data_IF_226577888519
#
_entry.id   IF_226577888519
#
_cell.length_a   1.000
_cell.length_b   1.000
_cell.length_c   1.000
_cell.angle_alpha   90.00
_cell.angle_beta   90.00
_cell.angle_gamma   90.00
#
_symmetry.space_group_name_H-M   'P 1'
#
loop_
_entity.id
_entity.type
_entity.pdbx_description
1 polymer ?
#
# COMPACT_ATOMS: atom_id res chain seq x y z
N UNK A 1 -0.64 -13.88 -24.92
CA UNK A 1 -1.07 -13.42 -24.00
C UNK A 1 0.12 -13.05 -22.82
N UNK A 2 0.78 -12.07 -23.03
CA UNK A 2 1.79 -11.65 -21.91
C UNK A 2 1.22 -11.49 -20.38
N UNK A 3 1.74 -12.01 -19.76
CA UNK A 3 1.68 -12.04 -18.28
C UNK A 3 2.50 -11.16 -17.57
N UNK A 4 2.06 -10.17 -16.81
CA UNK A 4 2.49 -9.17 -15.90
C UNK A 4 2.28 -8.93 -14.23
N UNK A 5 3.40 -8.66 -13.89
CA UNK A 5 3.14 -8.79 -12.30
C UNK A 5 2.19 -7.66 -11.87
N UNK A 6 1.70 -6.36 -12.70
CA UNK A 6 0.64 -5.61 -12.76
C UNK A 6 -0.45 -6.45 -12.77
N UNK A 7 -1.10 -7.33 -13.01
CA UNK A 7 -1.70 -8.44 -12.44
C UNK A 7 -2.29 -8.61 -11.72
N UNK A 8 -1.28 -8.69 -10.61
CA UNK A 8 -1.42 -9.41 -9.04
C UNK A 8 -1.86 -7.91 -7.96
N UNK A 9 -1.67 -7.03 -8.56
CA UNK A 9 -1.76 -5.55 -7.70
C UNK A 9 -3.06 -5.73 -6.77
N UNK A 10 -3.12 -5.75 -5.73
CA UNK A 10 -3.87 -6.03 -4.30
C UNK A 10 -4.05 -7.46 -4.07
N UNK A 11 -3.48 -8.36 -4.63
CA UNK A 11 -3.63 -10.20 -4.53
C UNK A 11 -2.34 -10.00 -3.49
N UNK A 12 -1.05 -9.67 -4.22
CA UNK A 12 0.70 -9.81 -3.67
C UNK A 12 1.15 -8.52 -3.74
N UNK A 13 1.97 -8.43 -2.58
CA UNK A 13 2.83 -7.51 -2.45
C UNK A 13 4.25 -7.92 -3.13
N UNK A 14 4.71 -6.94 -3.78
CA UNK A 14 6.12 -7.42 -4.58
C UNK A 14 7.43 -6.62 -3.30
N UNK A 15 8.41 -7.15 -3.10
CA UNK A 15 9.42 -7.22 -2.01
C UNK A 15 10.82 -7.80 -2.98
N UNK A 16 11.98 -6.52 -2.90
CA UNK A 16 13.11 -7.21 -3.62
C UNK A 16 13.52 -7.47 -2.00
N UNK A 17 14.39 -9.03 -1.81
CA UNK A 17 14.84 -9.16 -0.40
C UNK A 17 16.28 -9.98 -1.24
N UNK A 18 17.19 -8.89 -0.84
CA UNK A 18 18.53 -9.81 -1.60
C UNK A 18 19.13 -9.04 -2.92
N UNK A 19 18.21 -8.51 -3.52
CA UNK A 19 18.70 -8.06 -4.84
C UNK A 19 17.82 -9.37 -5.80
N UNK A 20 16.75 -10.16 -5.00
CA UNK A 20 16.02 -10.68 -5.67
C UNK A 20 14.24 -10.70 -5.69
N UNK A 21 13.24 -10.36 -6.43
CA UNK A 21 12.14 -10.16 -6.50
C UNK A 21 11.44 -11.23 -5.76
N UNK A 22 10.68 -11.06 -4.81
CA UNK A 22 9.80 -11.98 -4.01
C UNK A 22 8.23 -11.61 -3.98
N UNK A 23 7.78 -12.46 -4.38
CA UNK A 23 6.09 -11.83 -3.87
C UNK A 23 5.41 -12.74 -2.71
N UNK A 24 5.02 -11.45 -1.88
CA UNK A 24 4.14 -12.32 -0.68
C UNK A 24 2.96 -12.06 -0.87
N UNK A 25 2.18 -13.19 -0.73
CA UNK A 25 0.57 -13.15 -0.97
C UNK A 25 -0.15 -12.41 0.32
N UNK A 26 -0.80 -11.07 -0.21
CA UNK A 26 -1.86 -10.22 0.43
C UNK A 26 -2.50 -9.76 -0.18
N UNK A 27 -4.05 -10.35 0.18
CA UNK A 27 -5.18 -10.14 -0.87
C UNK A 27 -5.66 -8.93 -0.16
N UNK A 28 -5.97 -8.11 -0.84
CA UNK A 28 -7.09 -6.73 -0.63
C UNK A 28 -8.20 -7.12 0.42
N UNK A 29 -8.86 -8.04 -0.11
CA UNK A 29 -9.86 -9.14 0.35
C UNK A 29 -9.58 -9.38 1.71
N UNK A 30 -8.69 -9.51 2.25
CA UNK A 30 -8.38 -10.28 3.73
C UNK A 30 -8.14 -9.17 4.61
N UNK A 31 -8.22 -7.55 4.12
CA UNK A 31 -7.98 -6.45 5.02
C UNK A 31 -9.02 -6.55 5.74
N UNK A 32 -9.13 -5.66 6.82
CA UNK A 32 -10.18 -5.13 7.34
C UNK A 32 -10.71 -4.11 6.74
N UNK A 33 -12.34 -3.66 6.87
CA UNK A 33 -13.13 -3.06 6.08
C UNK A 33 -13.33 -1.80 6.61
N UNK A 34 -12.82 -1.52 7.88
CA UNK A 34 -12.40 -0.21 9.11
C UNK A 34 -11.56 0.32 8.46
N UNK A 35 -11.31 1.63 8.35
CA UNK A 35 -9.96 2.33 7.62
C UNK A 35 -8.34 2.04 8.35
N UNK A 36 -8.89 2.53 9.91
CA UNK A 36 -7.86 2.70 11.30
C UNK A 36 -7.41 1.23 10.77
N UNK A 37 -7.77 0.42 11.26
CA UNK A 37 -7.90 -1.04 11.30
C UNK A 37 -6.95 -1.61 9.95
N UNK A 38 -7.28 -1.30 8.95
CA UNK A 38 -6.82 -1.51 7.45
C UNK A 38 -5.42 -1.15 7.86
N UNK A 39 -5.12 0.48 7.41
CA UNK A 39 -4.10 1.05 7.89
C UNK A 39 -3.04 0.03 8.83
N UNK A 40 -3.39 -0.15 10.26
CA UNK A 40 -2.72 -1.10 11.03
C UNK A 40 -2.15 -2.14 10.48
N UNK A 41 -2.81 -2.72 10.13
CA UNK A 41 -2.62 -4.39 9.24
C UNK A 41 -1.17 -4.01 8.42
N UNK A 42 -1.95 -3.04 7.74
CA UNK A 42 -0.90 -2.74 6.47
C UNK A 42 0.79 -1.77 6.83
N UNK A 43 0.50 -1.40 7.64
CA UNK A 43 1.98 -1.01 8.32
C UNK A 43 2.33 -2.13 9.03
N UNK A 44 1.74 -3.26 9.48
CA UNK A 44 2.54 -4.64 10.40
C UNK A 44 3.09 -5.20 9.00
N UNK A 45 2.43 -5.47 8.15
CA UNK A 45 3.34 -6.20 7.43
C UNK A 45 4.35 -5.52 6.65
N UNK A 46 4.00 -4.32 6.44
CA UNK A 46 5.21 -3.94 5.69
C UNK A 46 5.32 -2.28 6.05
N UNK A 47 6.62 -1.67 7.15
CA UNK A 47 6.41 -0.58 7.58
C UNK A 47 6.16 0.48 6.67
N UNK A 48 7.06 0.59 5.58
CA UNK A 48 7.30 1.56 4.85
C UNK A 48 6.56 1.27 3.42
N UNK A 49 5.99 1.90 2.80
CA UNK A 49 5.16 2.28 1.63
C UNK A 49 5.02 3.08 0.65
N UNK A 50 5.46 2.88 -0.59
CA UNK A 50 5.17 3.80 -1.66
C UNK A 50 3.66 3.98 -2.00
N UNK A 51 3.42 4.78 -2.71
CA UNK A 51 1.70 5.03 -3.33
C UNK A 51 1.44 3.83 -4.16
N UNK A 52 2.20 3.33 -5.10
CA UNK A 52 1.83 2.66 -5.78
C UNK A 52 1.58 0.99 -5.45
N UNK A 53 2.13 0.84 -4.33
CA UNK A 53 2.80 -0.70 -3.78
C UNK A 53 1.02 -0.29 -2.48
N UNK A 54 0.72 0.78 -2.45
CA UNK A 54 -0.29 0.64 -1.39
C UNK A 54 -1.56 1.01 -1.87
N UNK A 55 -1.73 1.81 -3.22
CA UNK A 55 -3.43 2.37 -3.56
C UNK A 55 -3.78 0.77 -3.61
N UNK A 56 -3.58 -0.04 -4.16
CA UNK A 56 -4.45 -1.35 -4.30
C UNK A 56 -5.25 -2.08 -3.37
N UNK A 57 -4.88 -1.67 -1.85
CA UNK A 57 -5.09 -2.22 -0.80
C UNK A 57 -6.27 -0.92 0.07
N UNK A 58 -6.22 0.53 -1.02
CA UNK A 58 -7.09 1.32 -0.66
C UNK A 58 -8.07 1.53 -1.37
N UNK A 59 -8.46 0.68 -2.80
CA UNK A 59 -9.34 0.86 -3.75
C UNK A 59 -10.85 1.01 -3.40
N UNK A 60 -11.09 -0.26 -2.10
CA UNK A 60 -12.48 -0.54 -2.06
C UNK A 60 -12.58 0.23 -0.65
N UNK A 61 -12.00 0.91 -0.30
CA UNK A 61 -12.53 2.46 1.05
C UNK A 61 -12.66 3.50 0.67
N UNK A 62 -12.54 3.87 -1.06
CA UNK A 62 -12.71 5.53 -1.48
C UNK A 62 -14.12 4.97 -1.50
N UNK A 63 -14.71 6.08 -1.30
CA UNK A 63 -16.37 6.34 -1.62
C UNK A 63 -16.70 8.14 -1.90
N UNK A 64 -17.30 8.33 -2.45
CA UNK A 64 -17.66 10.48 -2.43
C UNK A 64 -17.29 10.91 -0.97
N UNK A 65 -16.52 11.60 -0.92
CA UNK A 65 -16.05 12.43 -0.15
C UNK A 65 -14.82 12.08 0.84
N UNK A 66 -14.57 11.07 0.27
CA UNK A 66 -13.16 9.81 0.96
C UNK A 66 -12.55 9.58 -0.21
N UNK A 67 -11.05 10.34 -0.35
CA UNK A 67 -10.58 9.85 -1.78
C UNK A 67 -8.95 9.15 -0.97
N UNK A 68 -8.00 8.64 -1.57
CA UNK A 68 -6.69 7.84 -1.06
C UNK A 68 -6.11 8.24 -0.36
N UNK A 69 -6.19 10.28 -1.39
CA UNK A 69 -4.99 11.39 -0.71
C UNK A 69 -5.85 11.26 1.00
N UNK A 70 -6.99 11.98 1.17
CA UNK A 70 -7.91 12.13 2.18
C UNK A 70 -7.40 10.64 3.02
N UNK A 71 -7.25 9.55 2.95
CA UNK A 71 -7.42 8.25 3.77
C UNK A 71 -5.40 8.46 4.54
N UNK A 72 -5.09 9.13 3.46
CA UNK A 72 -3.53 9.05 3.73
C UNK A 72 -3.21 10.03 4.78
N UNK A 73 -3.67 11.09 4.54
CA UNK A 73 -3.35 12.35 5.37
C UNK A 73 -4.28 12.32 6.60
N UNK A 74 -5.07 11.06 6.60
CA UNK A 74 -5.78 10.90 8.16
C UNK A 74 -5.44 9.69 8.96
N UNK A 75 -4.93 8.43 7.72
CA UNK A 75 -4.20 7.13 8.74
C UNK A 75 -2.45 7.36 8.79
N UNK A 76 -2.11 7.83 7.90
CA UNK A 76 -0.45 7.85 7.54
C UNK A 76 0.21 8.97 7.70
N UNK A 77 1.65 9.07 7.71
CA UNK A 77 2.78 9.49 7.80
C UNK A 77 3.63 9.90 6.63
N UNK A 78 3.33 10.94 5.97
CA UNK A 78 4.51 10.60 4.25
C UNK A 78 5.64 11.50 4.96
N UNK A 79 6.58 10.74 4.28
CA UNK A 79 8.29 11.36 4.64
C UNK A 79 9.04 11.33 3.43
N UNK A 80 9.58 11.97 3.14
CA UNK A 80 10.49 11.90 1.95
C UNK A 80 12.01 12.06 2.34
N UNK A 81 13.23 11.65 1.93
CA UNK A 81 14.06 11.56 2.42
C UNK A 81 15.10 12.89 1.41
N UNK A 82 14.78 13.08 0.19
CA UNK A 82 15.04 13.95 -0.45
C UNK A 82 14.14 14.70 -1.59
N UNK A 83 14.18 15.92 -2.14
CA UNK A 83 13.39 16.03 -3.02
C UNK A 83 13.21 15.36 -4.37
N UNK A 84 13.85 13.91 -4.55
CA UNK A 84 14.08 13.40 -5.71
C UNK A 84 13.98 12.03 -5.26
N UNK A 85 13.46 11.99 -3.62
CA UNK A 85 13.24 10.45 -3.62
C UNK A 85 11.61 9.99 -3.42
N UNK A 86 11.25 9.31 -3.69
CA UNK A 86 10.01 8.73 -3.67
C UNK A 86 9.34 9.02 -2.39
N UNK A 87 7.80 9.45 -2.26
CA UNK A 87 7.34 9.41 -1.14
C UNK A 87 7.13 8.52 -0.06
N UNK A 88 7.32 7.69 0.56
CA UNK A 88 6.94 7.08 1.70
C UNK A 88 5.92 7.25 2.47
N UNK A 89 5.01 6.55 2.52
CA UNK A 89 3.80 6.12 3.45
C UNK A 89 4.25 5.50 5.10
N UNK A 90 3.49 5.71 6.52
CA UNK A 90 4.16 5.20 7.28
C UNK A 90 2.79 5.14 8.55
N UNK A 91 2.58 4.08 9.47
CA UNK A 91 2.06 4.34 10.32
C UNK A 91 2.32 5.79 11.42
N UNK A 92 0.98 6.44 11.43
CA UNK A 92 1.14 7.80 12.45
C UNK A 92 1.50 7.70 13.67
#
# INVERSE_FOLDING_TARGET
>A
MAVDLSMLRGEALREEIGGEDMLRHLPAAAMPTDPAARFAALFAVKPRWELPDLEPYLADLQVPGRSAEFLLLTYARASQDSPSAPLVYSAR
#
